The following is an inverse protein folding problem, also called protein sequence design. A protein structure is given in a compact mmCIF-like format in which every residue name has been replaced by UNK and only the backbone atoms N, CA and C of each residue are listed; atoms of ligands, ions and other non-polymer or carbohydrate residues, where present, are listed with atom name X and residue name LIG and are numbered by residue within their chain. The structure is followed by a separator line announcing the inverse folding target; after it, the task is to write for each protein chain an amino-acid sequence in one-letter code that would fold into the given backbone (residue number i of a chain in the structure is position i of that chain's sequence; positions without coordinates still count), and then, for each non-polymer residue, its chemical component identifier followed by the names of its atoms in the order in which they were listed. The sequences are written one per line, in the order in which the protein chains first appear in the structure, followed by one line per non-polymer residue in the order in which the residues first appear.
data_IF_183097694700
#
_entry.id   IF_183097694700
#
_cell.length_a   1.000
_cell.length_b   1.000
_cell.length_c   1.000
_cell.angle_alpha   90.00
_cell.angle_beta   90.00
_cell.angle_gamma   90.00
#
_symmetry.space_group_name_H-M   'P 1'
#
loop_
_entity.id
_entity.type
_entity.pdbx_description
1 polymer ?
#
# COMPACT_ATOMS: atom_id res chain seq x y z
N UNK A 1 -3.77 17.77 4.63
CA UNK A 1 -4.41 18.29 2.95
C UNK A 1 -3.51 19.25 1.91
N UNK A 2 -3.35 20.09 1.82
CA UNK A 2 -2.78 20.97 1.11
C UNK A 2 -1.81 20.22 0.17
N UNK A 3 -1.33 19.74 0.63
CA UNK A 3 -0.17 18.59 -0.38
C UNK A 3 -1.57 17.73 -0.96
N UNK A 4 -1.85 16.95 -1.02
CA UNK A 4 -3.11 15.99 -1.33
C UNK A 4 -3.60 16.39 -2.17
N UNK A 5 -3.98 17.88 -1.89
CA UNK A 5 -4.71 18.78 -2.89
C UNK A 5 -3.52 19.02 -4.04
N UNK A 6 -2.61 19.21 -3.70
CA UNK A 6 -1.07 20.27 -4.75
C UNK A 6 -0.93 18.77 -5.54
N UNK A 7 -0.71 17.55 -4.99
CA UNK A 7 -0.80 15.73 -5.67
C UNK A 7 -2.01 15.80 -6.67
N UNK A 8 -2.69 16.08 -6.32
CA UNK A 8 -3.88 15.39 -7.21
C UNK A 8 -3.94 16.39 -8.51
N UNK A 9 -4.22 17.88 -8.07
CA UNK A 9 -4.45 18.68 -8.94
C UNK A 9 -3.37 18.98 -9.82
N UNK A 10 -1.92 18.75 -9.57
CA UNK A 10 -1.09 18.26 -10.49
C UNK A 10 -0.91 17.47 -11.82
N UNK A 11 -2.14 16.35 -11.66
CA UNK A 11 -2.96 15.57 -12.62
C UNK A 11 -4.02 15.81 -13.20
N UNK A 12 -4.82 17.03 -12.63
CA UNK A 12 -5.54 17.89 -13.66
C UNK A 12 -5.42 18.38 -15.17
N UNK A 13 -6.52 17.17 -16.14
CA UNK A 13 -6.43 17.00 -17.41
C UNK A 13 -5.22 15.92 -18.26
N UNK A 14 -4.98 15.53 -16.96
CA UNK A 14 -3.89 13.99 -17.13
C UNK A 14 -4.44 12.69 -16.89
N UNK A 15 -5.94 12.67 -16.07
CA UNK A 15 -6.61 11.27 -15.65
C UNK A 15 -7.06 10.30 -16.92
N UNK A 16 -6.69 10.57 -18.17
CA UNK A 16 -6.58 9.67 -19.22
C UNK A 16 -5.44 8.79 -18.63
N UNK A 17 -3.81 9.23 -18.24
CA UNK A 17 -2.87 8.32 -18.28
C UNK A 17 -3.07 7.38 -17.26
N UNK A 18 -4.48 7.60 -16.22
CA UNK A 18 -4.37 6.61 -14.95
C UNK A 18 -4.79 4.88 -15.59
N UNK A 19 -5.85 4.86 -16.76
CA UNK A 19 -5.98 3.88 -17.36
C UNK A 19 -4.65 3.04 -18.10
N UNK A 20 -3.44 3.93 -18.35
CA UNK A 20 -2.40 3.26 -19.12
C UNK A 20 -1.02 2.92 -18.09
N UNK A 21 -0.85 3.73 -17.19
CA UNK A 21 0.64 4.12 -16.51
C UNK A 21 -0.12 3.83 -14.76
N UNK A 22 0.58 2.59 -14.72
CA UNK A 22 0.42 2.08 -13.20
C UNK A 22 1.07 2.87 -12.68
N UNK A 23 2.44 3.14 -12.78
CA UNK A 23 3.08 3.65 -11.53
C UNK A 23 2.13 5.63 -10.97
N UNK A 24 1.51 5.93 -12.44
CA UNK A 24 0.43 6.84 -11.92
C UNK A 24 -0.64 6.63 -10.83
N UNK A 25 -1.17 5.65 -11.15
CA UNK A 25 -2.26 4.53 -9.99
C UNK A 25 -1.42 4.46 -8.93
N UNK A 26 -0.25 4.05 -8.94
CA UNK A 26 0.69 4.12 -7.28
C UNK A 26 0.34 5.26 -6.68
N UNK A 27 0.61 6.15 -7.29
CA UNK A 27 0.95 7.90 -7.01
C UNK A 27 -0.01 8.49 -6.51
N UNK A 28 -1.31 8.32 -7.13
CA UNK A 28 -2.66 8.47 -7.07
C UNK A 28 -3.33 8.43 -5.76
N UNK A 29 -3.05 6.77 -5.78
CA UNK A 29 -4.03 6.15 -4.70
C UNK A 29 -2.62 6.23 -3.52
N UNK A 30 -1.51 6.58 -3.14
CA UNK A 30 -0.92 7.29 -2.24
C UNK A 30 -1.66 8.32 -1.85
N UNK A 31 -1.33 9.22 -2.95
CA UNK A 31 -2.38 10.56 -1.95
C UNK A 31 -3.67 10.28 -1.79
N UNK A 32 -4.21 9.89 -1.97
CA UNK A 32 -5.60 9.67 -1.31
C UNK A 32 -5.67 8.89 0.02
N UNK A 33 -4.52 7.97 0.00
CA UNK A 33 -4.11 7.20 1.32
C UNK A 33 -4.21 8.66 2.22
N UNK A 34 -2.93 9.67 2.03
CA UNK A 34 -2.70 10.44 2.64
C UNK A 34 -3.52 11.41 2.80
N UNK A 35 -4.46 11.60 2.56
CA UNK A 35 -5.45 12.49 2.44
C UNK A 35 -6.79 11.73 3.73
N UNK A 36 -6.99 10.83 3.36
CA UNK A 36 -7.46 9.78 4.67
C UNK A 36 -6.98 9.77 5.51
N UNK A 37 -5.66 9.10 5.83
CA UNK A 37 -5.08 9.24 7.36
C UNK A 37 -5.09 10.54 7.78
N UNK A 38 -4.74 11.58 6.83
CA UNK A 38 -4.28 12.90 7.82
C UNK A 38 -5.53 13.84 7.86
N UNK A 39 -6.97 13.00 7.27
CA UNK A 39 -8.03 13.35 8.27
C UNK A 39 -8.37 13.00 9.62
N UNK A 40 -8.07 11.43 9.41
CA UNK A 40 -8.48 10.50 10.31
C UNK A 40 -7.85 10.69 11.58
N UNK A 41 -6.35 10.89 11.55
CA UNK A 41 -5.26 11.65 12.90
C UNK A 41 -5.99 12.48 13.49
N UNK A 42 -6.43 14.35 12.93
CA UNK A 42 -7.09 15.06 13.61
C UNK A 42 -8.71 14.68 13.97
N UNK A 43 -9.41 13.51 13.73
CA UNK A 43 -10.49 13.25 14.34
C UNK A 43 -10.15 12.33 15.17
N UNK A 44 -9.24 11.27 15.57
CA UNK A 44 -8.83 10.55 16.63
C UNK A 44 -8.00 11.21 17.78
N UNK A 45 -7.81 12.73 17.02
CA UNK A 45 -6.76 13.59 18.04
C UNK A 45 -8.29 14.52 19.47
N UNK A 46 -9.72 14.33 18.77
CA UNK A 46 -10.47 15.05 19.71
C UNK A 46 -10.67 14.02 20.41
N UNK A 47 -10.63 14.78 21.65
CA UNK A 47 -11.20 13.82 23.06
C UNK A 47 -12.83 12.77 22.93
N UNK A 48 -13.05 13.21 22.86
CA UNK A 48 -14.97 12.11 22.68
C UNK A 48 -14.65 11.27 21.30
N UNK A 49 -13.24 11.49 20.33
CA UNK A 49 -13.16 10.31 19.43
C UNK A 49 -12.04 9.16 20.12
N UNK A 50 -10.91 10.15 20.89
CA UNK A 50 -9.90 9.36 21.43
C UNK A 50 -10.41 8.75 22.47
N UNK A 51 -11.61 8.85 23.12
CA UNK A 51 -11.94 8.31 24.19
C UNK A 51 -12.42 6.81 23.78
N UNK A 52 -13.24 6.95 22.36
CA UNK A 52 -13.10 5.18 21.81
C UNK A 52 -12.16 4.59 20.86
N UNK A 53 -11.28 5.35 20.28
CA UNK A 53 -10.20 4.84 19.43
C UNK A 53 -9.02 4.42 20.26
N UNK A 54 -8.54 5.15 21.53
CA UNK A 54 -7.12 4.80 22.42
C UNK A 54 -7.52 3.09 22.94
N UNK A 55 -6.75 2.66 23.07
CA UNK A 55 -6.24 1.38 22.89
C UNK A 55 -7.49 0.51 22.48
N UNK A 56 -7.85 0.59 21.08
CA UNK A 56 -8.14 0.10 19.76
C UNK A 56 -7.31 -0.07 18.78
N UNK A 57 -8.38 -1.28 18.16
CA UNK A 57 -7.66 -1.74 16.97
C UNK A 57 -7.76 -0.40 15.59
N UNK A 58 -8.21 1.03 16.33
CA UNK A 58 -8.40 1.60 15.15
C UNK A 58 -7.53 2.40 15.05
N UNK A 59 -6.57 2.29 16.16
CA UNK A 59 -4.87 3.03 16.10
C UNK A 59 -4.51 2.41 15.06
N UNK A 60 -4.02 1.08 15.03
CA UNK A 60 -3.64 0.06 14.23
C UNK A 60 -4.25 0.15 12.79
N UNK A 61 -5.52 0.55 12.35
CA UNK A 61 -5.84 0.55 11.53
C UNK A 61 -5.56 1.96 10.59
N UNK A 62 -5.59 2.95 11.27
CA UNK A 62 -4.68 4.42 11.11
C UNK A 62 -3.77 4.28 11.04
N UNK A 63 -2.80 3.75 11.57
CA UNK A 63 -1.03 3.81 11.33
C UNK A 63 -1.03 3.03 9.96
N UNK A 64 -1.60 2.09 9.43
CA UNK A 64 -1.45 1.15 7.99
C UNK A 64 -1.99 1.76 7.18
N UNK A 65 -3.10 2.83 7.05
CA UNK A 65 -3.54 3.65 6.29
C UNK A 65 -2.95 4.74 6.09
N UNK A 66 -1.87 5.19 6.72
CA UNK A 66 -0.84 5.75 6.63
C UNK A 66 0.79 5.26 6.25
N UNK A 67 0.95 4.06 6.68
CA UNK A 67 1.93 3.24 6.40
C UNK A 67 1.93 2.57 4.63
N UNK A 68 1.00 1.88 5.01
CA UNK A 68 0.97 0.66 3.61
C UNK A 68 0.25 1.53 2.36
N UNK A 69 -0.91 2.77 2.75
CA UNK A 69 -1.51 3.22 1.89
C UNK A 69 -1.15 4.68 1.37
N UNK A 70 -0.32 5.33 2.10
CA UNK A 70 0.53 6.48 1.44
C UNK A 70 1.94 6.32 1.18
N UNK A 71 3.03 5.82 2.54
CA UNK A 71 4.13 5.89 2.15
C UNK A 71 4.91 4.84 1.64
N UNK A 72 4.37 3.36 1.78
CA UNK A 72 4.94 2.51 0.76
C UNK A 72 4.47 2.53 -0.37
N UNK A 73 2.71 3.15 -1.02
CA UNK A 73 2.57 2.94 -1.96
C UNK A 73 3.48 4.17 -3.10
N UNK A 74 3.57 5.45 -2.45
CA UNK A 74 4.04 6.43 -2.60
C UNK A 74 5.94 6.12 -3.14
N UNK A 75 6.19 5.00 -2.45
CA UNK A 75 7.91 4.91 -2.58
C UNK A 75 8.24 3.50 -3.70
N UNK A 76 6.96 3.08 -3.52
CA UNK A 76 6.37 1.88 -4.56
C UNK A 76 6.75 1.91 -6.07
N UNK A 77 6.07 3.44 -6.38
CA UNK A 77 5.55 4.06 -7.59
C UNK A 77 6.86 4.63 -7.75
N UNK A 78 7.61 4.89 -6.98
CA UNK A 78 9.20 6.06 -6.94
C UNK A 78 10.08 5.01 -7.44
N UNK A 79 9.70 3.83 -7.08
CA UNK A 79 10.82 2.81 -7.54
C UNK A 79 10.75 2.30 -8.78
N UNK A 80 9.74 2.27 -8.67
CA UNK A 80 8.80 1.59 -10.42
C UNK A 80 9.71 2.53 -11.35
N UNK A 81 9.22 3.67 -10.93
CA UNK A 81 9.96 4.94 -11.82
C UNK A 81 11.54 5.13 -12.55
N UNK A 82 11.95 4.88 -10.76
CA UNK A 82 13.27 5.64 -10.89
C UNK A 82 14.79 4.50 -10.94
N UNK A 83 14.35 3.20 -11.07
CA UNK A 83 15.05 1.83 -11.26
C UNK A 83 14.93 1.60 -12.65
N UNK A 84 14.53 1.75 -13.62
CA UNK A 84 14.45 1.83 -14.95
C UNK A 84 15.27 2.69 -15.05
N UNK A 85 15.42 4.22 -15.29
CA UNK A 85 15.89 5.10 -15.47
C UNK A 85 17.54 5.01 -15.07
N UNK A 86 17.90 4.61 -14.14
CA UNK A 86 18.88 4.17 -12.93
C UNK A 86 20.35 3.04 -14.35
N UNK A 87 18.84 2.13 -14.33
CA UNK A 87 19.82 0.81 -14.88
C UNK A 87 19.73 1.56 -17.04
N UNK A 88 19.19 2.97 -17.18
CA UNK A 88 19.31 3.39 -18.62
C UNK A 88 18.11 2.32 -19.52
N UNK A 89 17.22 1.45 -18.86
CA UNK A 89 16.19 0.16 -19.60
C UNK A 89 14.75 0.89 -19.16
N UNK A 90 13.88 -0.10 -20.00
CA UNK A 90 12.70 -0.12 -19.85
C UNK A 90 12.07 -1.32 -18.78
N UNK A 91 11.49 -0.86 -17.92
CA UNK A 91 10.46 -2.57 -16.95
C UNK A 91 10.26 -3.46 -17.79
N UNK A 92 10.75 -4.64 -16.85
CA UNK A 92 10.83 -6.01 -17.03
C UNK A 92 9.52 -6.19 -17.68
N UNK A 93 8.01 -6.00 -16.92
CA UNK A 93 6.39 -6.53 -17.41
C UNK A 93 6.08 -5.46 -16.75
N UNK A 94 5.27 -4.44 -17.23
CA UNK A 94 3.95 -3.47 -16.84
C UNK A 94 2.87 -4.07 -16.41
N UNK A 95 2.81 -5.57 -16.93
CA UNK A 95 1.34 -6.59 -16.47
C UNK A 95 1.59 -6.85 -14.97
N UNK A 96 2.74 -7.18 -14.66
CA UNK A 96 3.01 -7.61 -12.67
C UNK A 96 2.94 -5.90 -12.50
N UNK A 97 3.25 -4.67 -12.75
CA UNK A 97 3.12 -4.02 -12.04
C UNK A 97 1.75 -3.34 -11.57
N UNK A 98 1.00 -3.46 -12.13
CA UNK A 98 -0.44 -3.69 -12.54
C UNK A 98 -1.12 -4.96 -11.69
N UNK A 99 -0.81 -5.86 -11.94
CA UNK A 99 -0.89 -6.82 -10.65
C UNK A 99 -0.61 -6.70 -9.20
N UNK A 100 0.62 -5.96 -9.13
CA UNK A 100 1.10 -6.00 -7.92
C UNK A 100 -0.11 -4.58 -7.18
N UNK A 101 -0.25 -3.18 -8.01
CA UNK A 101 -1.27 -2.34 -7.53
C UNK A 101 -2.67 -2.99 -6.63
N UNK A 102 -3.07 -4.21 -8.02
CA UNK A 102 -4.14 -4.20 -7.39
C UNK A 102 -4.42 -5.17 -6.14
N UNK A 103 -3.37 -5.84 -6.21
CA UNK A 103 -2.94 -6.54 -5.14
C UNK A 103 -2.31 -5.93 -3.58
N UNK A 104 -2.03 -4.94 -3.77
CA UNK A 104 -1.36 -4.28 -2.62
C UNK A 104 -2.89 -3.40 -2.25
N UNK A 105 -3.41 -3.08 -2.97
CA UNK A 105 -4.78 -1.93 -3.18
C UNK A 105 -5.72 -2.78 -2.47
N UNK A 106 -6.24 -4.08 -2.75
CA UNK A 106 -6.43 -4.71 -2.18
C UNK A 106 -6.52 -5.29 -0.55
N UNK A 107 -5.19 -5.55 -0.58
CA UNK A 107 -4.57 -5.76 0.90
C UNK A 107 -4.84 -4.56 1.84
N UNK A 108 -4.46 -3.11 1.53
CA UNK A 108 -4.49 -2.27 2.42
C UNK A 108 -6.00 -2.34 2.61
N UNK A 109 -7.38 -2.29 1.55
CA UNK A 109 -8.41 -2.33 1.87
C UNK A 109 -8.88 -3.32 3.28
N UNK A 110 -8.48 -4.37 2.64
CA UNK A 110 -8.96 -5.20 3.59
C UNK A 110 -8.25 -4.85 5.44
N UNK A 111 -7.25 -4.57 5.20
CA UNK A 111 -6.55 -4.44 6.70
C UNK A 111 -6.98 -3.18 6.90
N UNK A 112 -7.32 -2.04 6.47
CA UNK A 112 -7.86 -1.23 6.90
C UNK A 112 -9.44 -1.44 8.14
N UNK A 113 -10.08 -1.82 6.62
CA UNK A 113 -11.57 -2.26 7.27
C UNK A 113 -11.59 -3.18 8.25
N UNK A 114 -10.90 -4.30 8.59
CA UNK A 114 -10.93 -4.80 9.22
C UNK A 114 -10.60 -4.34 10.49
N UNK A 115 -9.44 -3.37 10.96
CA UNK A 115 -9.40 -3.03 11.83
C UNK A 115 -10.27 -1.61 12.46
N UNK A 116 -11.28 -1.25 11.42
CA UNK A 116 -12.12 -0.50 11.39
C UNK A 116 -13.17 -1.54 12.49
N UNK A 117 -13.54 -1.92 11.94
CA UNK A 117 -14.53 -3.04 13.20
C UNK A 117 -13.93 -3.51 13.94
N UNK A 118 -12.58 -4.40 14.16
CA UNK A 118 -12.34 -4.34 15.34
C UNK A 118 -12.33 -3.14 16.44
N UNK A 119 -11.94 -2.29 15.67
CA UNK A 119 -11.16 -0.92 16.82
C UNK A 119 -12.74 -0.35 17.43
N UNK A 120 -13.72 -0.39 16.38
CA UNK A 120 -15.20 0.11 16.90
C UNK A 120 -15.55 -0.55 18.05
N UNK A 121 -15.46 -1.99 17.12
CA UNK A 121 -16.12 -2.83 18.15
C UNK A 121 -16.37 -2.69 19.50
N UNK A 122 -14.42 -3.36 19.50
CA UNK A 122 -14.13 -3.13 21.22
C UNK A 122 -14.01 -2.12 21.72
N UNK A 123 -14.36 -0.95 21.20
CA UNK A 123 -14.05 0.43 21.89
C UNK A 123 -16.03 0.70 22.38
N UNK A 124 -16.59 -0.05 21.87
CA UNK A 124 -17.92 -0.08 21.94
C UNK A 124 -18.53 -1.06 23.14
N UNK A 125 -17.35 -2.10 23.09
CA UNK A 125 -18.30 -3.17 24.16
C UNK A 125 -17.19 -2.62 25.31
N UNK A 126 -16.05 -2.25 25.27
CA UNK A 126 -15.10 -1.83 26.24
C UNK A 126 -15.93 -0.67 27.16
N UNK A 127 -17.03 0.02 26.89
CA UNK A 127 -17.83 1.09 27.28
C UNK A 127 -18.98 0.75 27.63
N UNK A 128 -19.86 -0.28 27.15
CA UNK A 128 -21.32 -0.88 26.84
C UNK A 128 -21.77 -1.24 28.47
N UNK A 129 -22.70 -0.60 28.89
CA UNK A 129 -23.25 -0.72 30.12
C UNK A 129 -24.78 -1.40 29.74
N UNK A 130 -25.12 -2.40 30.74
CA UNK A 130 -26.22 -2.77 30.95
C UNK A 130 -27.47 -1.87 31.18
N UNK A 131 -28.40 -2.24 31.57
CA UNK A 131 -29.70 -1.45 31.72
C UNK A 131 -29.58 -1.27 33.66
N UNK A 132 -28.70 -2.05 34.17
CA UNK A 132 -28.20 -1.97 35.49
C UNK A 132 -27.32 -0.98 35.74
N UNK A 133 -26.49 -0.67 34.53
CA UNK A 133 -25.44 0.08 35.25
C UNK A 133 -24.05 -1.09 35.41
N UNK A 134 -24.19 -1.77 35.12
CA UNK A 134 -23.40 -3.01 34.90
C UNK A 134 -22.18 -3.07 33.63
N UNK A 135 -21.35 -3.29 33.48
CA UNK A 135 -20.63 -3.48 32.67
C UNK A 135 -20.81 -4.78 31.51
N UNK A 136 -21.61 -4.53 30.25
CA UNK A 136 -21.84 -5.46 29.37
C UNK A 136 -21.52 -6.74 28.93
N UNK A 137 -20.32 -6.53 28.97
CA UNK A 137 -18.88 -7.43 28.05
C UNK A 137 -17.99 -7.79 29.02
N UNK A 138 -17.98 -8.73 29.51
CA UNK A 138 -16.13 -9.11 29.57
C UNK A 138 -15.24 -8.84 28.89
N UNK A 139 -13.65 -9.06 29.49
CA UNK A 139 -12.95 -8.42 28.22
C UNK A 139 -12.67 -9.34 27.62
N UNK A 140 -12.89 -10.90 28.08
CA UNK A 140 -12.52 -11.92 27.13
C UNK A 140 -13.48 -11.75 26.24
N UNK A 141 -14.86 -11.62 26.06
CA UNK A 141 -15.35 -11.40 24.99
C UNK A 141 -15.19 -10.32 23.62
N UNK A 142 -14.41 -9.25 24.30
CA UNK A 142 -13.95 -8.47 23.38
C UNK A 142 -12.81 -9.12 22.52
N UNK A 143 -12.49 -10.27 23.18
CA UNK A 143 -10.99 -10.57 22.47
C UNK A 143 -11.44 -12.00 21.64
N UNK A 144 -12.32 -12.50 22.01
CA UNK A 144 -13.12 -13.09 21.15
C UNK A 144 -13.60 -12.97 19.73
N UNK A 145 -14.11 -11.61 20.13
CA UNK A 145 -14.81 -10.81 18.65
C UNK A 145 -13.56 -10.38 18.00
N UNK A 146 -12.80 -10.15 18.37
CA UNK A 146 -11.52 -9.70 17.41
C UNK A 146 -10.68 -10.48 16.53
N UNK A 147 -10.98 -11.82 16.95
CA UNK A 147 -10.15 -13.16 16.06
C UNK A 147 -10.59 -12.84 14.63
N UNK A 148 -11.82 -12.71 14.08
CA UNK A 148 -12.29 -13.09 13.00
C UNK A 148 -11.73 -11.39 12.11
N UNK A 149 -11.85 -10.41 12.53
CA UNK A 149 -10.74 -9.10 12.12
C UNK A 149 -9.60 -9.24 12.07
N UNK A 150 -8.50 -9.96 12.78
CA UNK A 150 -7.34 -10.46 12.93
C UNK A 150 -7.08 -11.48 11.77
N UNK A 151 -7.93 -12.10 11.71
CA UNK A 151 -7.85 -13.20 10.49
C UNK A 151 -7.83 -12.34 8.90
N UNK A 152 -8.82 -11.47 8.88
CA UNK A 152 -8.92 -10.56 7.74
C UNK A 152 -7.81 -9.35 7.66
N UNK A 153 -7.09 -8.96 8.71
CA UNK A 153 -5.64 -8.81 9.10
C UNK A 153 -4.81 -9.21 8.20
N UNK A 154 -4.32 -10.55 8.57
CA UNK A 154 -3.18 -11.24 8.48
C UNK A 154 -3.67 -11.37 6.84
N UNK A 155 -4.58 -11.70 6.20
CA UNK A 155 -4.79 -12.05 5.08
C UNK A 155 -4.78 -10.48 4.01
N UNK A 156 -5.18 -9.58 4.49
CA UNK A 156 -4.77 -8.18 3.67
C UNK A 156 -3.48 -7.78 3.80
N UNK A 157 -2.78 -8.05 4.73
CA UNK A 157 -1.20 -7.99 5.01
C UNK A 157 -0.49 -8.93 4.10
N UNK A 158 -0.94 -10.00 4.13
CA UNK A 158 -0.48 -11.47 3.15
C UNK A 158 -0.62 -10.83 2.33
N UNK A 159 -1.20 -10.33 1.45
CA UNK A 159 -2.02 -10.15 -0.13
C UNK A 159 -0.65 -9.08 -0.06
N UNK A 160 -0.64 -8.04 0.58
CA UNK A 160 0.28 -7.05 0.31
C UNK A 160 1.89 -7.23 0.33
N UNK A 161 2.17 -8.34 1.43
CA UNK A 161 4.16 -8.27 0.92
C UNK A 161 3.70 -9.51 -0.21
N UNK A 162 2.79 -10.18 -1.04
CA UNK A 162 3.00 -10.73 -1.98
C UNK A 162 3.08 -10.00 -3.36
N UNK A 163 2.73 -8.85 -2.72
CA UNK A 163 2.74 -7.34 -3.69
C UNK A 163 4.37 -7.40 -3.80
N UNK A 164 4.26 -7.34 -2.92
CA UNK A 164 6.14 -6.46 -2.50
C UNK A 164 6.84 -8.13 -2.97
N UNK A 165 6.71 -9.08 -3.20
CA UNK A 165 7.54 -10.33 -3.86
C UNK A 165 7.87 -9.49 -5.39
N UNK A 166 6.22 -9.66 -5.95
CA UNK A 166 5.97 -9.79 -7.36
C UNK A 166 6.76 -7.89 -7.67
N UNK A 167 7.09 -6.72 -6.84
CA UNK A 167 8.00 -5.91 -6.96
C UNK A 167 9.74 -6.39 -7.12
N UNK A 168 9.71 -7.18 -6.20
CA UNK A 168 11.06 -7.73 -5.86
C UNK A 168 11.79 -8.83 -7.11
N UNK A 169 10.91 -9.29 -7.70
CA UNK A 169 10.88 -10.30 -8.88
C UNK A 169 11.13 -8.81 -10.37
N UNK A 170 10.12 -8.40 -10.43
CA UNK A 170 10.09 -7.40 -11.44
C UNK A 170 11.44 -6.63 -11.80
N UNK A 171 11.47 -5.54 -10.90
CA UNK A 171 12.55 -4.86 -10.37
C UNK A 171 14.02 -5.95 -10.90
N UNK A 172 13.70 -6.70 -10.06
CA UNK A 172 15.57 -7.61 -10.16
C UNK A 172 15.44 -8.04 -11.39
N UNK A 173 14.67 -8.76 -12.30
CA UNK A 173 14.39 -8.73 -13.45
C UNK A 173 14.99 -7.74 -14.91
N UNK A 174 14.29 -6.87 -14.17
CA UNK A 174 14.93 -5.32 -14.87
C UNK A 174 16.10 -4.85 -14.87
N UNK A 175 16.70 -4.97 -13.52
CA UNK A 175 18.21 -5.35 -13.50
C UNK A 175 19.11 -5.91 -14.33
N UNK A 176 18.87 -7.44 -14.04
CA UNK A 176 19.35 -8.60 -14.82
C UNK A 176 19.42 -8.41 -15.69
N UNK A 177 18.26 -7.92 -17.14
CA UNK A 177 17.84 -8.14 -18.65
C UNK A 177 18.95 -6.88 -19.02
N UNK A 178 19.22 -5.71 -18.47
CA UNK A 178 20.70 -4.83 -18.58
C UNK A 178 21.67 -5.33 -18.70
N UNK A 179 22.21 -6.14 -17.85
CA UNK A 179 23.22 -6.52 -17.78
C UNK A 179 23.78 -7.63 -18.96
N UNK A 180 22.18 -8.01 -20.09
CA UNK A 180 22.52 -8.94 -20.83
C UNK A 180 22.90 -8.19 -22.16
N UNK A 181 22.09 -7.11 -22.13
CA UNK A 181 22.11 -6.31 -23.29
C UNK A 181 23.71 -5.51 -23.56
N UNK A 182 24.23 -5.13 -22.06
CA UNK A 182 25.60 -4.30 -21.70
C UNK A 182 26.60 -5.41 -22.06
N UNK A 183 26.81 -6.65 -21.95
CA UNK A 183 27.51 -7.57 -22.63
C UNK A 183 27.70 -7.52 -24.21
N UNK A 184 29.12 -7.19 -23.88
CA UNK A 184 28.85 -7.13 -25.83
C UNK A 184 28.53 -8.44 -26.55
N UNK A 185 27.87 -8.10 -27.66
CA UNK A 185 28.02 -9.44 -28.86
C UNK A 185 29.41 -9.64 -29.20
N UNK A 186 30.61 -10.04 -28.40
CA UNK A 186 32.17 -10.20 -28.65
C UNK A 186 32.02 -10.28 -29.93
N UNK A 187 32.28 -9.91 -30.63
CA UNK A 187 33.33 -10.37 -31.94
C UNK A 187 32.75 -11.21 -33.12
N UNK A 188 31.58 -10.67 -33.67
CA UNK A 188 31.65 -11.29 -35.13
C UNK A 188 32.14 -10.49 -36.00
N UNK A 189 32.79 -8.86 -35.91
CA UNK A 189 33.10 -8.59 -37.12
C UNK A 189 34.88 -8.54 -37.24
N UNK A 190 35.42 -8.97 -36.35
CA UNK A 190 37.00 -9.36 -36.30
C UNK A 190 37.26 -10.55 -37.09
N UNK A 191 36.91 -11.89 -36.81
CA UNK A 191 36.48 -13.02 -37.41
C UNK A 191 36.77 -12.90 -38.99
N UNK A 192 35.87 -12.13 -40.09
CA UNK A 192 35.41 -11.91 -41.00
C UNK A 192 37.13 -11.14 -41.70
N UNK A 193 38.00 -10.32 -41.21
CA UNK A 193 38.94 -9.60 -41.51
C UNK A 193 40.40 -10.59 -41.72
N UNK A 194 39.98 -11.59 -40.79
CA UNK A 194 41.26 -12.23 -40.92
C UNK A 194 41.12 -13.51 -42.03
N UNK A 195 40.39 -13.45 -43.36
CA UNK A 195 40.33 -14.75 -44.20
C UNK A 195 40.13 -13.58 -45.71
N UNK A 196 41.23 -12.69 -45.91
CA UNK A 196 41.90 -12.49 -46.61
C UNK A 196 42.70 -11.92 -47.07
#
# INVERSE_FOLDING_TARGET
WGGMINGIMTLSGAWEKLRSDPIMLFMITAMAFYGMSTFEGPMMSLKSVNALSHYTDWTIGHVHSGALGWVAMITIGSFYHMVPRLWGTKLYSTKLVFTHFWIATIGIVLYIVSMWVAGIGQGLMLRAFDQYGNLAYTFVETVTFMHIPYVVRALGGAMFLSGMLLMAYNLYMTVWGTRREVLPVADQSAIAVSRT
#
